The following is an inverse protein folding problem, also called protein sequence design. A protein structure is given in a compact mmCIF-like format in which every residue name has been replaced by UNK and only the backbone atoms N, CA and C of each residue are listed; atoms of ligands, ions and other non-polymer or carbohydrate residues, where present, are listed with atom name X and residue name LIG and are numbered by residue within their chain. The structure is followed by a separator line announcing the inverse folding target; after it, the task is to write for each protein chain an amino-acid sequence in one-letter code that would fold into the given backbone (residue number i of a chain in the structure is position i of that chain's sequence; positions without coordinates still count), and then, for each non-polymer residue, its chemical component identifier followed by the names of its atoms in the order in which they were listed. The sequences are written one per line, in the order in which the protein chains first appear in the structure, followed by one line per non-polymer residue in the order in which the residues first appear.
data_IF_285708505731
#
_entry.id   IF_285708505731
#
_cell.length_a   1.000
_cell.length_b   1.000
_cell.length_c   1.000
_cell.angle_alpha   90.00
_cell.angle_beta   90.00
_cell.angle_gamma   90.00
#
_symmetry.space_group_name_H-M   'P 1'
#
loop_
_entity.id
_entity.type
_entity.pdbx_description
1 polymer ?
#
# COMPACT_ATOMS: atom_id res chain seq x y z
N UNK A 1 -4.07 7.45 -14.51
CA UNK A 1 -3.40 6.97 -15.64
C UNK A 1 -3.25 5.38 -14.84
N UNK A 2 -2.67 4.29 -15.85
CA UNK A 2 -2.76 2.65 -15.41
C UNK A 2 -0.97 2.54 -14.89
N UNK A 3 -0.89 2.36 -13.48
CA UNK A 3 0.14 2.39 -12.74
C UNK A 3 0.81 1.49 -13.06
N UNK A 4 -0.38 0.02 -12.30
CA UNK A 4 0.66 -1.26 -12.36
C UNK A 4 0.04 -1.98 -13.19
N UNK A 5 0.98 -2.39 -14.41
CA UNK A 5 0.31 -3.08 -15.39
C UNK A 5 0.67 -4.88 -15.39
N UNK A 6 1.12 -5.26 -14.26
CA UNK A 6 1.18 -7.12 -13.76
C UNK A 6 0.01 -6.97 -13.43
N UNK A 7 -0.69 -5.75 -13.05
CA UNK A 7 -1.89 -6.12 -12.27
C UNK A 7 -3.09 -5.36 -12.01
N UNK A 8 -2.97 -4.83 -13.40
CA UNK A 8 -4.05 -4.16 -14.17
C UNK A 8 -4.77 -2.54 -12.91
N UNK A 9 -3.64 -2.04 -12.46
CA UNK A 9 -4.04 -1.00 -10.86
C UNK A 9 -4.21 0.02 -12.11
N UNK A 10 -4.94 1.30 -11.90
CA UNK A 10 -4.84 2.28 -12.06
C UNK A 10 -4.76 3.38 -10.67
N UNK A 11 -3.94 4.36 -11.17
CA UNK A 11 -4.13 5.84 -9.98
C UNK A 11 -5.03 6.13 -9.18
N UNK A 12 -6.65 5.46 -9.89
CA UNK A 12 -7.90 5.61 -8.92
C UNK A 12 -7.80 4.72 -7.99
N UNK A 13 -7.19 3.23 -8.92
CA UNK A 13 -7.38 2.19 -7.65
C UNK A 13 -6.76 2.03 -6.57
N UNK A 14 -5.61 2.99 -6.71
CA UNK A 14 -4.18 3.28 -5.71
C UNK A 14 -5.11 4.21 -4.87
N UNK A 15 -6.10 5.33 -5.12
CA UNK A 15 -6.25 6.49 -4.60
C UNK A 15 -7.36 6.18 -3.52
N UNK A 16 -8.02 5.30 -4.65
CA UNK A 16 -9.59 4.69 -3.56
C UNK A 16 -8.72 3.67 -2.36
N UNK A 17 -7.16 3.12 -2.55
CA UNK A 17 -7.24 1.97 -1.34
C UNK A 17 -6.85 2.64 -0.20
N UNK A 18 -5.92 3.88 -0.93
CA UNK A 18 -5.68 5.10 0.32
C UNK A 18 -6.78 5.39 0.70
N UNK A 19 -7.73 5.96 0.19
CA UNK A 19 -8.46 6.55 0.84
C UNK A 19 -9.71 5.40 1.87
N UNK A 20 -9.16 4.27 1.64
CA UNK A 20 -9.81 3.08 2.44
C UNK A 20 -9.11 2.87 3.48
N UNK A 21 -7.88 3.60 3.45
CA UNK A 21 -6.81 3.46 4.98
C UNK A 21 -5.71 2.54 4.80
N UNK A 22 -4.93 2.33 3.48
CA UNK A 22 -4.01 2.19 3.20
C UNK A 22 -2.87 2.71 3.42
N UNK A 23 -2.52 2.78 4.25
CA UNK A 23 -1.36 3.43 4.22
C UNK A 23 0.66 3.15 3.82
N UNK A 24 0.47 1.76 2.92
CA UNK A 24 1.44 1.06 2.98
C UNK A 24 1.15 0.56 1.49
N UNK A 25 2.03 0.26 0.70
CA UNK A 25 2.11 -0.30 -0.58
C UNK A 25 1.81 -1.79 -0.34
N UNK A 26 2.29 -2.70 0.47
CA UNK A 26 1.67 -4.26 0.94
C UNK A 26 0.34 -3.99 1.33
N UNK A 27 -0.49 -2.57 2.31
CA UNK A 27 -1.46 -2.88 2.43
C UNK A 27 -2.26 -2.10 0.66
N UNK A 28 -2.03 -1.82 0.42
CA UNK A 28 -2.15 -1.39 -1.37
C UNK A 28 -3.07 -2.74 -1.89
N UNK A 29 -1.94 -3.12 -2.28
CA UNK A 29 -1.96 -4.64 -3.06
C UNK A 29 -2.58 -5.86 -2.22
N UNK A 30 -2.75 -5.61 -0.78
CA UNK A 30 -3.36 -6.61 -0.33
C UNK A 30 -5.05 -5.89 -0.53
N UNK A 31 -5.54 -4.93 -0.57
CA UNK A 31 -6.75 -4.25 -0.58
C UNK A 31 -6.95 -4.47 -1.58
N UNK A 32 -6.17 -4.77 -2.98
CA UNK A 32 -6.69 -5.04 -4.28
C UNK A 32 -6.75 -6.36 -4.66
N UNK A 33 -6.17 -7.61 -3.67
CA UNK A 33 -6.54 -8.51 -3.25
C UNK A 33 -5.02 -9.24 -4.48
N UNK A 34 -4.29 -8.77 -4.40
CA UNK A 34 -2.90 -9.02 -5.42
C UNK A 34 -1.58 -8.94 -4.48
N UNK A 35 -0.59 -9.43 -5.40
CA UNK A 35 0.69 -9.48 -5.02
C UNK A 35 1.38 -8.70 -6.37
N UNK A 36 2.64 -7.93 -5.95
CA UNK A 36 3.70 -7.28 -6.37
C UNK A 36 4.14 -8.52 -7.36
N UNK A 37 4.60 -7.91 -8.14
CA UNK A 37 4.43 -8.76 -9.31
C UNK A 37 6.25 -8.39 -10.17
N UNK A 38 6.22 -8.00 -10.56
CA UNK A 38 7.45 -7.11 -11.37
C UNK A 38 8.62 -6.03 -10.40
N UNK A 39 7.71 -4.91 -9.50
CA UNK A 39 8.19 -3.97 -8.65
C UNK A 39 8.23 -2.98 -9.69
N UNK A 40 8.24 -2.63 -11.02
CA UNK A 40 8.41 -1.25 -11.65
C UNK A 40 7.74 -0.31 -11.54
N UNK A 41 6.64 -0.52 -11.24
CA UNK A 41 5.64 0.40 -10.62
C UNK A 41 5.52 1.18 -9.25
N UNK A 42 6.46 0.15 -8.38
CA UNK A 42 6.63 0.43 -6.85
C UNK A 42 7.23 2.73 -6.32
N UNK A 43 8.37 3.26 -7.52
CA UNK A 43 8.26 4.13 -7.24
C UNK A 43 7.05 4.86 -7.66
N UNK A 44 6.54 4.88 -8.64
CA UNK A 44 5.60 5.64 -8.74
C UNK A 44 4.18 5.71 -7.88
N UNK A 45 4.05 4.50 -7.54
CA UNK A 45 2.77 4.07 -6.50
C UNK A 45 2.96 4.62 -5.33
N UNK A 46 4.71 4.79 -5.07
CA UNK A 46 4.66 5.53 -3.57
C UNK A 46 4.77 6.94 -3.76
N UNK A 47 4.76 7.47 -4.76
CA UNK A 47 4.46 9.01 -4.93
C UNK A 47 3.20 9.24 -4.71
N UNK A 48 2.24 8.40 -5.06
CA UNK A 48 0.68 8.64 -4.89
C UNK A 48 0.03 8.12 -3.67
N UNK A 49 1.13 7.61 -2.54
CA UNK A 49 0.57 7.41 -0.70
C UNK A 49 1.76 8.15 -0.34
N UNK A 50 0.98 9.13 0.73
CA UNK A 50 1.90 9.51 1.71
C UNK A 50 2.22 9.22 2.60
N UNK A 51 3.86 9.14 2.69
CA UNK A 51 4.14 8.31 3.49
C UNK A 51 3.63 8.52 5.22
N UNK A 52 2.68 7.84 5.03
CA UNK A 52 2.88 7.67 7.15
C UNK A 52 3.84 7.31 8.20
N UNK A 53 4.27 8.62 8.58
CA UNK A 53 5.32 8.05 9.95
C UNK A 53 5.41 6.85 10.25
N UNK A 54 6.22 5.87 10.10
CA UNK A 54 6.70 4.44 9.96
C UNK A 54 7.31 4.22 11.63
N UNK A 55 5.62 4.97 12.14
CA UNK A 55 6.02 4.50 13.64
C UNK A 55 5.59 2.66 13.50
N UNK A 56 6.95 2.39 14.21
CA UNK A 56 7.43 1.21 14.09
C UNK A 56 6.65 0.68 15.20
N UNK A 57 5.82 -0.45 14.58
CA UNK A 57 4.96 -1.66 15.77
C UNK A 57 5.96 -2.17 16.90
N UNK A 58 6.02 -1.64 18.17
CA UNK A 58 6.48 -1.63 19.01
C UNK A 58 5.62 -1.13 20.53
N UNK A 59 4.51 -1.74 20.24
CA UNK A 59 3.42 -1.82 21.41
C UNK A 59 1.99 -2.24 21.04
N UNK A 60 2.62 -3.81 21.27
CA UNK A 60 1.30 -4.72 21.63
C UNK A 60 1.59 -6.25 22.29
N UNK A 61 2.69 -5.68 23.07
CA UNK A 61 2.97 -7.32 23.93
C UNK A 61 2.93 -6.30 25.63
N UNK A 62 2.43 -5.62 25.90
CA UNK A 62 2.70 -5.12 27.17
C UNK A 62 1.50 -4.75 27.57
N UNK A 63 0.48 -5.54 27.53
CA UNK A 63 -0.62 -6.48 29.08
C UNK A 63 -1.11 -7.40 29.06
N UNK A 64 -0.36 -7.97 30.26
CA UNK A 64 -0.98 -9.30 30.90
C UNK A 64 0.04 -10.40 31.05
N UNK A 65 0.68 -10.81 31.92
CA UNK A 65 0.79 -11.57 32.88
C UNK A 65 1.41 -11.58 33.73
#
# INVERSE_FOLDING_TARGET
MIVCVCNALSERDLVRARESGAATLAALYKAHGCQVKCGRCVGHARSLLPEAPVERRRQMEVTGA
#
